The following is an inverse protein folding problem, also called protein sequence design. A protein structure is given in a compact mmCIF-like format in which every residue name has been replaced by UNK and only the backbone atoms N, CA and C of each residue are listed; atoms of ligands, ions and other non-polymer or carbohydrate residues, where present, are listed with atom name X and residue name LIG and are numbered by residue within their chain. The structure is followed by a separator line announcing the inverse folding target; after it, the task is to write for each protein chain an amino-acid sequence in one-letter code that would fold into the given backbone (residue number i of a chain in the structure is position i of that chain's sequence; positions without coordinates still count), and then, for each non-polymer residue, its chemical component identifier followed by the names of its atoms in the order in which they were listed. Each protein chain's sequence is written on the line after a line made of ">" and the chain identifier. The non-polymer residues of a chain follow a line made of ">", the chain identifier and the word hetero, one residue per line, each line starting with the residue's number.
data_IF_477423244468
#
_entry.id   IF_477423244468
#
_cell.length_a   1.000
_cell.length_b   1.000
_cell.length_c   1.000
_cell.angle_alpha   90.00
_cell.angle_beta   90.00
_cell.angle_gamma   90.00
#
_symmetry.space_group_name_H-M   'P 1'
#
loop_
_entity.id
_entity.type
_entity.pdbx_description
1 polymer ?
#
# COMPACT_ATOMS: atom_id res chain seq x y z
N UNK A 1 2.68 -8.65 -25.57
CA UNK A 1 1.82 -7.15 -25.03
C UNK A 1 0.58 -7.22 -24.40
N UNK A 2 0.12 -8.84 -24.42
CA UNK A 2 -1.21 -8.76 -23.63
C UNK A 2 -1.32 -8.95 -21.88
N UNK A 3 0.29 -9.68 -21.67
CA UNK A 3 0.28 -10.31 -20.44
C UNK A 3 0.71 -8.88 -19.23
N UNK A 4 1.28 -7.56 -20.19
CA UNK A 4 1.66 -6.41 -19.36
C UNK A 4 0.77 -6.00 -19.25
N UNK A 5 -0.66 -5.67 -19.69
CA UNK A 5 -1.67 -5.19 -19.75
C UNK A 5 -2.64 -5.81 -18.26
N UNK A 6 -2.88 -6.95 -18.35
CA UNK A 6 -3.23 -7.59 -17.33
C UNK A 6 -2.49 -7.24 -16.06
N UNK A 7 -1.14 -7.26 -15.88
CA UNK A 7 -0.14 -7.44 -14.82
C UNK A 7 -0.41 -5.43 -14.35
N UNK A 8 -0.66 -4.59 -15.23
CA UNK A 8 -0.89 -3.39 -15.12
C UNK A 8 -2.41 -3.06 -14.38
N UNK A 9 -3.43 -3.84 -14.87
CA UNK A 9 -4.92 -3.59 -14.14
C UNK A 9 -4.36 -4.53 -12.99
N UNK A 10 -4.18 -5.64 -12.84
CA UNK A 10 -3.95 -5.85 -11.40
C UNK A 10 -3.15 -5.32 -10.16
N UNK A 11 -2.47 -3.88 -10.80
CA UNK A 11 -1.41 -3.80 -9.93
C UNK A 11 -2.49 -2.15 -9.75
N UNK A 12 -3.53 -1.80 -10.49
CA UNK A 12 -4.62 -0.68 -10.41
C UNK A 12 -5.57 -1.15 -9.75
N UNK A 13 -6.09 -2.62 -9.67
CA UNK A 13 -7.32 -3.08 -8.72
C UNK A 13 -6.14 -3.31 -7.22
N UNK A 14 -5.16 -3.57 -6.85
CA UNK A 14 -4.05 -3.49 -5.76
C UNK A 14 -4.17 -2.02 -4.97
N UNK A 15 -4.04 -1.21 -6.21
CA UNK A 15 -3.85 0.16 -5.11
C UNK A 15 -5.36 0.45 -4.63
N UNK A 16 -6.30 0.29 -5.53
CA UNK A 16 -7.86 0.61 -5.31
C UNK A 16 -8.09 -0.36 -3.48
N UNK A 17 -7.57 -1.44 -3.57
CA UNK A 17 -7.87 -2.35 -2.84
C UNK A 17 -7.25 -1.69 -1.16
N UNK A 18 -5.75 -1.18 -1.52
CA UNK A 18 -5.17 -0.79 -0.74
C UNK A 18 -5.49 0.58 0.06
N UNK A 19 -5.86 1.23 -0.81
CA UNK A 19 -6.74 2.72 -0.32
C UNK A 19 -8.01 2.45 0.33
N UNK A 20 -8.88 1.31 0.24
CA UNK A 20 -10.25 1.32 0.92
C UNK A 20 -9.20 0.50 2.11
N UNK A 21 -8.52 -0.60 2.49
CA UNK A 21 -7.59 -0.92 3.94
C UNK A 21 -7.13 0.48 4.76
N UNK A 22 -6.58 1.25 3.74
CA UNK A 22 -6.32 2.51 5.27
C UNK A 22 -7.27 3.11 5.62
N UNK A 23 -8.73 3.42 4.55
CA UNK A 23 -9.51 3.66 5.39
C UNK A 23 -10.22 3.17 6.48
N UNK A 24 -10.08 1.76 6.03
CA UNK A 24 -10.59 0.78 7.14
C UNK A 24 -9.62 1.05 8.85
N UNK A 25 -8.18 1.00 8.06
CA UNK A 25 -7.29 1.20 9.62
C UNK A 25 -7.58 2.56 9.86
N UNK A 26 -7.40 3.68 9.35
CA UNK A 26 -7.74 4.93 10.11
C UNK A 26 -8.93 4.59 10.87
N UNK A 27 -10.00 4.42 10.24
CA UNK A 27 -11.69 4.20 11.41
C UNK A 27 -11.32 3.51 12.56
N UNK A 28 -10.58 2.30 12.27
CA UNK A 28 -10.62 1.63 13.58
C UNK A 28 -9.22 2.28 14.15
N UNK A 29 -7.95 2.80 13.94
CA UNK A 29 -7.61 3.38 14.79
C UNK A 29 -8.19 4.53 15.72
N UNK A 30 -8.97 5.07 14.80
CA UNK A 30 -9.63 6.70 15.73
C UNK A 30 -10.93 5.50 16.36
N UNK A 31 -11.83 4.68 16.35
CA UNK A 31 -12.64 4.79 17.07
C UNK A 31 -12.03 3.01 17.89
N UNK A 32 -11.19 2.67 18.02
CA UNK A 32 -10.33 1.55 19.23
C UNK A 32 -9.19 2.21 19.53
N UNK A 33 -9.30 3.58 21.14
CA UNK A 33 -8.30 3.96 21.62
C UNK A 33 -7.60 3.08 22.43
N UNK A 34 -7.30 1.69 22.52
CA UNK A 34 -6.00 1.03 22.71
C UNK A 34 -4.82 1.03 22.67
N UNK A 35 -3.98 1.37 22.87
CA UNK A 35 -2.44 1.70 22.71
C UNK A 35 -1.98 1.13 21.43
N UNK A 36 -2.20 -0.51 22.43
CA UNK A 36 -1.73 -1.70 21.55
C UNK A 36 -2.10 -1.54 20.04
N UNK A 37 -3.90 -1.08 19.97
CA UNK A 37 -4.15 -0.97 18.57
C UNK A 37 -3.35 0.12 17.57
N UNK A 38 -3.51 1.41 18.23
CA UNK A 38 -2.70 1.93 17.71
C UNK A 38 -1.05 2.05 17.66
N UNK A 39 -0.37 1.34 18.37
CA UNK A 39 1.08 0.97 18.04
C UNK A 39 1.34 -0.40 17.04
N UNK A 40 0.20 -1.42 16.62
CA UNK A 40 0.11 -2.42 15.45
C UNK A 40 -0.27 -1.73 14.23
N UNK A 41 -1.03 -0.50 14.07
CA UNK A 41 -1.18 0.62 13.08
C UNK A 41 -0.02 1.46 12.97
N UNK A 42 0.47 1.94 14.01
CA UNK A 42 1.53 2.59 12.99
C UNK A 42 2.73 1.36 12.97
N UNK A 43 3.35 0.04 13.16
CA UNK A 43 4.10 -0.75 12.21
C UNK A 43 3.37 -0.95 11.11
N UNK A 44 2.43 -1.64 10.73
CA UNK A 44 1.73 -1.50 9.26
C UNK A 44 2.01 -0.15 8.58
N UNK A 45 1.41 0.95 8.77
CA UNK A 45 1.99 2.04 8.39
C UNK A 45 3.08 2.05 8.08
N UNK A 46 4.62 2.08 8.61
CA UNK A 46 5.77 2.06 8.11
C UNK A 46 6.22 0.99 7.44
N UNK A 47 5.83 -0.26 7.72
CA UNK A 47 5.74 -1.44 6.51
C UNK A 47 5.32 -0.92 4.88
N UNK A 48 4.41 -0.21 5.09
CA UNK A 48 3.62 -0.25 3.84
C UNK A 48 4.27 1.28 3.25
N UNK A 49 5.20 2.25 3.94
CA UNK A 49 6.05 3.47 3.40
C UNK A 49 7.09 2.68 2.63
N UNK A 50 7.49 1.37 3.54
CA UNK A 50 8.50 0.80 3.13
C UNK A 50 8.26 -0.18 1.93
N UNK A 51 7.54 -0.41 1.39
CA UNK A 51 7.05 -1.11 0.28
C UNK A 51 7.01 -0.56 -0.90
N UNK A 52 6.28 1.26 -0.55
CA UNK A 52 6.27 1.76 -1.72
C UNK A 52 7.18 2.50 -2.09
N UNK A 53 8.46 2.70 -0.77
CA UNK A 53 9.82 3.30 -1.35
C UNK A 53 10.35 2.29 -2.83
N UNK A 54 10.26 0.90 -1.99
CA UNK A 54 10.93 -0.22 -2.61
C UNK A 54 10.51 -0.03 -4.16
N UNK A 55 9.27 -0.01 -4.20
CA UNK A 55 8.32 0.18 -5.76
C UNK A 55 8.75 1.14 -6.52
N UNK A 56 9.11 2.17 -6.23
CA UNK A 56 9.41 3.82 -6.56
C UNK A 56 10.89 2.91 -6.84
N UNK A 57 11.73 2.61 -6.17
CA UNK A 57 12.88 2.50 -6.39
C UNK A 57 13.21 1.42 -7.34
N UNK A 58 12.60 0.45 -8.05
CA UNK A 58 12.00 -0.17 -8.72
C UNK A 58 12.06 0.17 -9.96
N UNK A 59 10.51 1.42 -9.98
CA UNK A 59 10.20 2.14 -11.53
C UNK A 59 11.76 3.03 -11.73
N UNK A 60 12.37 3.55 -10.54
CA UNK A 60 13.15 4.61 -11.27
C UNK A 60 14.42 3.55 -11.72
N UNK A 61 14.51 2.50 -11.72
CA UNK A 61 15.32 1.41 -12.43
C UNK A 61 15.19 0.73 -13.50
N UNK A 62 13.72 0.53 -13.95
CA UNK A 62 13.40 0.40 -15.06
C UNK A 62 13.58 1.75 -15.94
N UNK A 63 14.43 1.82 -17.16
CA UNK A 63 14.78 2.60 -18.04
C UNK A 63 13.29 2.78 -19.23
N UNK A 64 13.17 3.85 -18.73
CA UNK A 64 11.76 4.61 -20.01
C UNK A 64 12.12 4.02 -21.25
N UNK A 65 11.71 3.27 -21.95
CA UNK A 65 11.95 2.91 -23.58
C UNK A 65 10.88 4.37 -24.27
#
# INVERSE_FOLDING_TARGET
>A
MSDTNELIQALESAEDQLADAEDVVWNVSTELCDEETEQSLNELVEELWSVQNHITEIKETVPEE
#
